data_IF_548033601122
#
_entry.id   IF_548033601122
#
_cell.length_a   1.000
_cell.length_b   1.000
_cell.length_c   1.000
_cell.angle_alpha   90.00
_cell.angle_beta   90.00
_cell.angle_gamma   90.00
#
_symmetry.space_group_name_H-M   'P 1'
#
loop_
_entity.id
_entity.type
_entity.pdbx_description
1 polymer ?
#
# COMPACT_ATOMS: atom_id res chain seq x y z
N UNK A 1 -32.33 -7.17 -13.07
CA UNK A 1 -31.86 -6.16 -13.29
C UNK A 1 -30.90 -5.59 -12.19
N UNK A 2 -29.53 -6.17 -12.14
CA UNK A 2 -29.21 -5.84 -11.20
C UNK A 2 -27.97 -4.88 -10.88
N UNK A 3 -28.59 -3.18 -10.19
CA UNK A 3 -27.59 -2.14 -10.22
C UNK A 3 -26.18 -2.68 -9.71
N UNK A 4 -24.81 -2.22 -10.29
CA UNK A 4 -24.13 -2.55 -9.77
C UNK A 4 -23.68 -0.66 -9.14
N UNK A 5 -23.38 -1.58 -7.38
CA UNK A 5 -23.17 -0.27 -6.74
C UNK A 5 -21.83 -0.18 -7.03
N UNK A 6 -21.25 1.20 -7.77
CA UNK A 6 -19.91 1.49 -7.83
C UNK A 6 -19.72 2.18 -6.65
N UNK A 7 -18.97 1.40 -5.72
CA UNK A 7 -18.32 2.68 -4.39
C UNK A 7 -17.39 3.25 -5.07
N UNK A 8 -17.05 4.36 -4.56
CA UNK A 8 -16.30 5.47 -4.92
C UNK A 8 -14.64 4.88 -4.71
N UNK A 9 -13.67 5.18 -4.89
CA UNK A 9 -12.43 4.67 -4.19
C UNK A 9 -12.11 5.75 -2.86
N UNK A 10 -12.24 4.96 -2.02
CA UNK A 10 -11.93 5.78 -0.70
C UNK A 10 -10.40 6.62 -0.57
N UNK A 11 -10.54 7.43 -0.57
CA UNK A 11 -9.64 8.51 -1.07
C UNK A 11 -9.25 8.57 0.31
N UNK A 12 -8.69 7.86 1.24
CA UNK A 12 -7.53 7.48 2.01
C UNK A 12 -5.65 8.50 2.22
N UNK A 13 -6.42 9.73 2.23
CA UNK A 13 -4.42 10.31 2.01
C UNK A 13 -3.71 9.89 3.42
N UNK A 14 -2.92 8.60 3.36
CA UNK A 14 -1.94 8.81 4.23
C UNK A 14 -0.65 9.59 3.56
N UNK A 15 -0.91 11.00 4.36
CA UNK A 15 0.68 11.14 3.63
C UNK A 15 1.67 11.51 4.92
N UNK A 16 2.05 10.19 4.82
CA UNK A 16 3.30 10.24 5.58
C UNK A 16 4.42 11.01 5.36
N UNK A 17 4.42 12.21 6.18
CA UNK A 17 5.44 13.43 6.37
C UNK A 17 6.65 13.39 7.16
N UNK A 18 7.52 12.08 6.73
CA UNK A 18 8.52 12.23 7.33
C UNK A 18 9.26 13.33 6.97
N UNK A 19 9.76 14.29 7.41
CA UNK A 19 9.91 15.52 7.19
C UNK A 19 11.34 15.43 6.51
N UNK A 20 12.00 15.82 5.30
CA UNK A 20 13.22 16.20 5.34
C UNK A 20 13.64 17.89 5.53
N UNK A 21 14.54 17.76 6.59
CA UNK A 21 15.33 18.65 6.63
C UNK A 21 16.56 18.42 7.79
N UNK A 22 18.00 18.46 6.92
CA UNK A 22 19.51 18.03 7.65
C UNK A 22 19.84 19.67 8.28
N UNK A 23 20.49 20.26 8.57
CA UNK A 23 21.77 20.81 8.95
C UNK A 23 22.52 19.90 9.57
N UNK A 24 23.49 20.10 9.34
CA UNK A 24 24.93 19.29 9.79
C UNK A 24 25.40 19.71 11.07
N UNK A 25 25.81 19.56 11.88
CA UNK A 25 27.25 19.31 12.76
C UNK A 25 26.98 18.51 13.83
N UNK A 26 28.33 17.75 14.02
CA UNK A 26 28.79 17.33 14.85
C UNK A 26 28.02 16.91 16.41
N UNK A 27 28.54 15.79 16.91
CA UNK A 27 27.95 15.49 18.31
C UNK A 27 26.91 14.86 19.49
N UNK A 28 27.06 13.29 19.43
CA UNK A 28 25.72 12.57 20.21
C UNK A 28 25.32 11.33 19.51
N UNK A 29 25.65 10.34 19.24
CA UNK A 29 25.47 9.48 18.71
C UNK A 29 24.06 8.29 19.55
N UNK A 30 23.94 8.80 20.92
CA UNK A 30 22.44 8.51 22.05
C UNK A 30 21.50 9.38 21.37
N UNK A 31 21.32 10.43 20.59
CA UNK A 31 20.56 11.10 20.42
C UNK A 31 19.69 11.22 19.33
N UNK A 32 19.87 10.44 18.15
CA UNK A 32 19.67 10.51 16.94
C UNK A 32 18.64 9.48 16.59
N UNK A 33 18.50 8.43 17.18
CA UNK A 33 17.44 7.70 17.88
C UNK A 33 16.22 8.33 17.87
N UNK A 34 16.24 8.92 18.85
CA UNK A 34 14.78 9.94 19.44
C UNK A 34 14.60 11.07 18.42
N UNK A 35 14.96 11.34 17.12
CA UNK A 35 14.04 11.81 15.98
C UNK A 35 14.19 11.19 15.28
N UNK A 36 14.80 10.20 14.35
CA UNK A 36 13.81 9.75 12.97
C UNK A 36 12.59 8.70 13.60
N UNK A 37 12.69 8.13 15.15
CA UNK A 37 11.23 6.97 14.91
C UNK A 37 10.61 8.16 15.97
N UNK A 38 10.82 9.31 16.26
CA UNK A 38 9.86 9.73 17.63
C UNK A 38 9.15 11.25 17.44
N UNK A 39 8.43 11.44 15.91
CA UNK A 39 7.98 12.35 15.83
C UNK A 39 6.42 11.80 15.17
N UNK A 40 6.55 10.74 14.71
CA UNK A 40 6.13 10.34 14.07
C UNK A 40 4.50 10.17 14.99
N UNK A 41 3.53 10.90 15.26
CA UNK A 41 2.32 10.73 15.74
C UNK A 41 1.34 10.61 14.03
N UNK A 42 1.15 9.04 14.50
CA UNK A 42 0.65 8.62 13.25
C UNK A 42 -0.70 9.10 12.99
N UNK A 43 -1.19 10.23 12.76
CA UNK A 43 -2.44 11.10 12.63
C UNK A 43 -2.81 10.46 11.03
N UNK A 44 -3.43 9.96 11.26
CA UNK A 44 -4.48 9.31 9.80
C UNK A 44 -6.20 9.81 9.74
N UNK A 45 -6.03 10.65 9.04
CA UNK A 45 -7.21 11.97 9.08
C UNK A 45 -8.39 11.00 7.79
N UNK A 46 -9.51 10.38 8.44
CA UNK A 46 -10.47 9.94 7.19
C UNK A 46 -11.53 10.83 7.09
N UNK A 47 -12.32 10.85 5.42
CA UNK A 47 -13.10 11.87 5.29
C UNK A 47 -14.58 10.94 5.88
N UNK A 48 -15.49 11.33 6.38
CA UNK A 48 -16.85 10.74 6.27
C UNK A 48 -17.37 11.35 5.12
N UNK A 49 -18.14 10.35 4.33
CA UNK A 49 -18.37 10.86 2.52
C UNK A 49 -20.08 11.58 3.01
N UNK A 50 -20.78 10.92 4.18
CA UNK A 50 -22.01 11.19 4.11
C UNK A 50 -22.08 12.54 4.84
N UNK A 51 -21.09 12.92 5.81
CA UNK A 51 -21.24 13.96 6.90
C UNK A 51 -20.26 15.01 6.79
N UNK A 52 -19.10 14.68 5.82
CA UNK A 52 -17.61 15.68 5.26
C UNK A 52 -17.46 15.73 6.30
N UNK A 53 -17.24 15.33 7.36
CA UNK A 53 -16.05 15.35 8.73
C UNK A 53 -15.37 14.64 8.09
N UNK A 54 -14.14 15.65 8.95
CA UNK A 54 -12.86 14.99 8.79
C UNK A 54 -12.31 14.26 10.22
N UNK A 55 -12.37 12.62 10.43
CA UNK A 55 -11.93 12.36 12.28
C UNK A 55 -10.40 11.93 11.80
N UNK A 56 -9.80 12.57 12.86
CA UNK A 56 -8.25 11.75 13.33
C UNK A 56 -8.72 11.00 13.92
N UNK A 57 -7.93 9.85 13.30
CA UNK A 57 -7.35 8.57 14.23
C UNK A 57 -6.26 8.58 15.05
N UNK A 58 -5.63 8.54 16.54
CA UNK A 58 -4.42 8.67 16.79
C UNK A 58 -4.17 7.32 17.28
N UNK A 59 -3.12 6.41 16.77
CA UNK A 59 -2.54 5.10 17.22
C UNK A 59 -2.51 5.05 18.55
N UNK A 60 -2.62 3.63 19.08
CA UNK A 60 -2.83 3.91 20.82
C UNK A 60 -1.04 4.19 21.36
N UNK A 61 -0.70 4.69 22.21
CA UNK A 61 1.04 4.93 22.71
C UNK A 61 1.62 3.23 23.09
N UNK A 62 0.43 2.81 23.49
CA UNK A 62 0.84 1.14 23.78
C UNK A 62 1.20 0.20 21.90
N UNK A 63 0.08 0.49 21.46
CA UNK A 63 0.16 0.15 19.96
C UNK A 63 1.93 0.70 19.29
N UNK A 64 2.06 1.73 19.54
CA UNK A 64 3.01 2.29 19.06
C UNK A 64 4.86 1.67 19.91
N UNK A 65 4.89 1.83 20.75
CA UNK A 65 5.43 1.22 21.99
C UNK A 65 6.21 -0.22 21.63
N UNK A 66 4.98 -1.06 21.34
CA UNK A 66 5.13 -2.09 20.93
C UNK A 66 5.71 -2.35 19.16
N UNK A 67 5.16 -1.69 18.70
CA UNK A 67 6.31 -1.49 16.89
C UNK A 67 7.38 -1.06 17.37
N UNK A 68 7.70 0.12 18.04
CA UNK A 68 9.26 0.30 18.69
C UNK A 68 9.54 -0.81 19.08
N UNK A 69 9.34 -1.46 19.81
CA UNK A 69 10.21 -2.93 20.44
C UNK A 69 10.11 -3.73 19.25
N UNK A 70 9.73 -3.71 18.52
CA UNK A 70 9.83 -4.73 17.21
C UNK A 70 10.84 -4.52 16.06
N UNK A 71 11.26 -3.06 16.13
CA UNK A 71 11.48 -2.77 15.36
C UNK A 71 13.10 -2.20 15.65
N UNK A 72 13.26 -1.99 17.31
CA UNK A 72 14.49 -2.27 17.55
C UNK A 72 15.42 -3.89 17.96
N UNK A 73 14.11 -5.12 17.60
CA UNK A 73 14.60 -6.24 17.85
C UNK A 73 15.36 -6.76 16.67
N UNK A 74 14.81 -6.52 15.08
CA UNK A 74 15.59 -6.56 14.17
C UNK A 74 17.30 -6.15 14.06
N UNK A 75 17.49 -7.25 13.10
CA UNK A 75 19.13 -6.82 12.69
C UNK A 75 19.28 -5.51 11.81
N UNK A 76 18.00 -5.20 11.03
CA UNK A 76 18.39 -4.22 9.89
C UNK A 76 18.28 -2.72 10.66
N UNK A 77 18.98 -1.55 10.16
CA UNK A 77 19.17 -0.41 10.76
C UNK A 77 17.32 0.10 10.66
N UNK A 78 17.39 0.95 11.68
CA UNK A 78 15.69 1.11 11.15
C UNK A 78 15.40 2.51 10.23
N UNK A 79 16.42 2.76 9.39
CA UNK A 79 16.10 3.88 8.30
C UNK A 79 16.02 2.45 7.32
N UNK A 80 16.56 1.81 6.91
CA UNK A 80 16.48 0.67 6.21
C UNK A 80 14.96 -0.55 6.61
N UNK A 81 14.63 -0.30 7.65
CA UNK A 81 13.23 -0.98 7.50
C UNK A 81 12.11 0.36 7.15
N UNK A 82 12.65 1.32 7.52
CA UNK A 82 11.75 2.31 6.62
C UNK A 82 11.54 2.60 5.59
N UNK A 83 12.87 2.29 4.94
CA UNK A 83 12.73 2.34 3.20
C UNK A 83 12.01 1.50 2.78
N UNK A 84 12.10 -0.18 3.46
CA UNK A 84 11.51 -1.16 3.12
C UNK A 84 10.19 -0.81 3.01
N UNK A 85 9.68 -0.04 4.35
CA UNK A 85 8.02 0.00 4.72
C UNK A 85 7.69 1.07 3.28
N UNK A 86 8.20 2.01 3.10
CA UNK A 86 7.92 3.22 2.05
C UNK A 86 8.10 2.53 0.51
N UNK A 87 8.75 1.47 0.15
CA UNK A 87 8.69 0.69 -0.75
C UNK A 87 7.66 0.01 -1.06
N UNK A 88 7.33 -1.12 0.61
CA UNK A 88 5.84 -1.80 0.22
C UNK A 88 4.58 -1.28 0.49
N UNK A 89 4.74 0.30 1.10
CA UNK A 89 3.36 0.85 0.51
C UNK A 89 3.35 1.26 -0.74
N UNK A 90 4.07 1.97 -1.50
CA UNK A 90 3.93 1.98 -3.04
C UNK A 90 3.71 0.78 -3.74
N UNK A 91 4.56 -0.24 -3.33
CA UNK A 91 3.71 -1.73 -3.81
C UNK A 91 2.04 -1.82 -3.38
N UNK A 92 1.80 -1.50 -2.33
CA UNK A 92 0.08 -2.02 -1.34
C UNK A 92 -0.64 -1.01 -2.41
N UNK A 93 -0.22 0.23 -2.62
CA UNK A 93 -1.27 1.10 -3.37
C UNK A 93 -2.01 1.01 -4.71
N UNK A 94 -0.72 0.49 -5.08
CA UNK A 94 -0.46 -0.32 -7.02
C UNK A 94 -1.59 -1.25 -7.15
N UNK A 95 -1.58 -2.49 -5.94
CA UNK A 95 -2.10 -3.50 -6.11
C UNK A 95 -3.92 -3.44 -6.51
N UNK A 96 -4.08 -3.80 -7.02
CA UNK A 96 -5.27 -4.23 -7.66
C UNK A 96 -5.75 -5.66 -7.85
N UNK A 97 -6.78 -5.86 -8.00
CA UNK A 97 -7.56 -7.08 -7.93
C UNK A 97 -7.52 -7.76 -9.37
N UNK A 98 -7.19 -9.13 -9.76
CA UNK A 98 -7.47 -9.64 -10.65
C UNK A 98 -8.57 -9.63 -11.79
N UNK A 99 -8.56 -8.70 -12.84
CA UNK A 99 -9.51 -8.90 -13.20
C UNK A 99 -9.92 -10.17 -14.61
N UNK A 100 -10.88 -10.24 -14.42
CA UNK A 100 -11.39 -10.85 -14.87
C UNK A 100 -11.16 -11.62 -16.71
N UNK A 101 -11.22 -12.39 -16.79
CA UNK A 101 -10.44 -13.10 -18.50
C UNK A 101 -10.59 -12.08 -19.48
N UNK A 102 -12.08 -11.63 -19.98
CA UNK A 102 -12.44 -10.71 -20.91
C UNK A 102 -11.87 -9.13 -20.87
N UNK A 103 -12.04 -8.59 -19.62
CA UNK A 103 -11.15 -7.08 -19.54
C UNK A 103 -9.35 -7.65 -19.71
N UNK A 104 -8.67 -8.71 -19.39
CA UNK A 104 -7.35 -8.64 -19.73
C UNK A 104 -7.43 -9.19 -20.97
N UNK A 105 -8.23 -9.86 -22.10
CA UNK A 105 -8.39 -9.80 -23.63
C UNK A 105 -8.40 -8.50 -24.18
N UNK A 106 -9.13 -7.84 -23.59
CA UNK A 106 -9.87 -6.59 -24.63
C UNK A 106 -8.35 -5.47 -24.11
N UNK A 107 -7.73 -5.30 -22.95
CA UNK A 107 -6.60 -4.27 -22.67
C UNK A 107 -5.78 -5.15 -23.44
N UNK A 108 -5.06 -6.61 -23.72
CA UNK A 108 -4.04 -7.42 -24.43
C UNK A 108 -4.14 -6.65 -25.94
N UNK A 109 -5.53 -6.95 -26.54
CA UNK A 109 -5.53 -6.54 -27.73
C UNK A 109 -5.30 -4.97 -27.95
N UNK A 110 -5.97 -3.80 -27.20
CA UNK A 110 -5.59 -2.56 -27.29
C UNK A 110 -4.31 -2.38 -27.42
N UNK A 111 -3.32 -2.92 -26.42
CA UNK A 111 -1.68 -3.14 -26.66
C UNK A 111 -1.42 -3.33 -28.00
N UNK A 112 -1.86 -4.69 -28.32
CA UNK A 112 -1.55 -4.91 -29.69
C UNK A 112 -1.45 -4.03 -31.16
N UNK A 113 -2.61 -3.83 -30.73
CA UNK A 113 -2.85 -3.17 -31.93
C UNK A 113 -1.95 -1.01 -31.71
N UNK A 114 -2.13 -1.03 -30.38
CA UNK A 114 -0.87 0.42 -30.20
C UNK A 114 0.45 0.22 -30.92
N UNK A 115 0.46 -1.19 -30.28
CA UNK A 115 2.10 -1.23 -30.81
C UNK A 115 2.30 -1.66 -32.58
N UNK A 116 1.35 -2.32 -32.73
CA UNK A 116 1.04 -2.63 -34.74
C UNK A 116 1.33 -1.11 -35.29
N UNK A 117 0.39 -0.39 -34.64
CA UNK A 117 0.69 1.18 -35.39
C UNK A 117 1.77 1.97 -35.05
N UNK A 118 2.62 1.39 -34.06
CA UNK A 118 3.53 2.42 -34.11
C UNK A 118 4.94 1.55 -35.42
N UNK A 119 4.76 0.47 -35.17
CA UNK A 119 5.84 -0.72 -36.12
C UNK A 119 5.04 0.07 -37.46
N UNK A 120 3.85 0.04 -38.42
CA UNK A 120 3.73 0.38 -39.18
C UNK A 120 4.21 2.24 -39.95
N UNK A 121 4.01 2.78 -38.72
CA UNK A 121 4.17 3.99 -38.75
C UNK A 121 6.12 4.18 -39.06
N UNK A 122 6.79 3.49 -38.20
CA UNK A 122 8.40 3.62 -38.30
C UNK A 122 8.84 2.41 -39.80
N UNK A 123 8.20 2.02 -40.68
CA UNK A 123 8.09 1.35 -41.86
C UNK A 123 8.37 0.00 -41.63
N UNK A 124 8.54 -0.39 -40.61
CA UNK A 124 8.94 -2.32 -40.31
C UNK A 124 8.08 -3.02 -41.21
N UNK A 125 8.28 -3.77 -42.19
CA UNK A 125 7.34 -4.87 -42.66
C UNK A 125 7.48 -5.77 -41.59
N UNK A 126 6.56 -7.13 -41.61
CA UNK A 126 6.60 -8.05 -41.17
C UNK A 126 6.11 -8.91 -41.44
N UNK A 127 7.16 -10.14 -41.44
CA UNK A 127 7.84 -11.10 -41.89
C UNK A 127 8.05 -12.29 -41.15
N UNK A 128 8.19 -12.14 -39.57
CA UNK A 128 9.20 -13.37 -38.63
C UNK A 128 8.50 -13.69 -37.58
N UNK A 129 8.82 -14.61 -37.47
CA UNK A 129 8.29 -15.49 -36.32
C UNK A 129 9.34 -14.74 -35.31
N UNK A 130 10.41 -14.41 -35.28
CA UNK A 130 11.10 -13.69 -34.24
C UNK A 130 10.21 -12.45 -34.12
N UNK A 131 9.86 -11.32 -34.81
CA UNK A 131 9.28 -10.20 -34.66
C UNK A 131 7.79 -10.43 -33.70
N UNK A 132 7.17 -11.86 -33.82
CA UNK A 132 6.08 -12.16 -33.36
C UNK A 132 6.26 -12.57 -32.05
N UNK A 133 7.38 -12.97 -31.50
CA UNK A 133 7.88 -13.26 -30.28
C UNK A 133 7.89 -12.20 -29.74
N UNK A 134 8.92 -11.80 -30.08
CA UNK A 134 9.47 -10.08 -29.21
C UNK A 134 8.10 -9.01 -29.00
N UNK A 135 6.88 -9.12 -29.73
CA UNK A 135 6.13 -8.33 -30.21
C UNK A 135 5.01 -9.17 -28.42
N UNK A 136 4.60 -10.23 -28.41
CA UNK A 136 4.23 -11.03 -27.38
C UNK A 136 4.94 -10.59 -26.36
N UNK A 137 6.13 -10.54 -26.32
CA UNK A 137 6.50 -10.07 -24.87
C UNK A 137 6.76 -8.54 -24.32
N UNK A 138 6.87 -7.50 -25.01
CA UNK A 138 6.47 -6.57 -25.43
C UNK A 138 4.92 -6.35 -25.16
N UNK A 139 3.92 -6.83 -25.40
CA UNK A 139 2.45 -6.36 -25.20
C UNK A 139 2.70 -7.40 -23.26
N UNK A 140 3.19 -8.61 -22.99
CA UNK A 140 3.23 -8.92 -21.93
C UNK A 140 3.37 -7.93 -20.62
N UNK A 141 4.63 -7.64 -21.09
CA UNK A 141 5.52 -6.26 -20.18
C UNK A 141 4.48 -5.15 -20.04
N UNK A 142 4.45 -4.43 -21.10
CA UNK A 142 3.53 -3.49 -20.88
C UNK A 142 2.10 -4.17 -19.83
N UNK A 143 1.46 -4.63 -19.96
CA UNK A 143 -0.27 -5.69 -19.77
C UNK A 143 0.34 -5.73 -17.85
N UNK A 144 1.46 -6.88 -17.53
CA UNK A 144 2.12 -6.65 -16.21
C UNK A 144 2.45 -5.22 -15.12
N UNK A 145 2.87 -4.53 -16.13
CA UNK A 145 2.79 -3.17 -15.59
C UNK A 145 1.55 -2.48 -15.49
N UNK A 146 0.76 -2.52 -15.95
CA UNK A 146 -0.30 -1.52 -16.35
C UNK A 146 -1.29 -1.82 -15.29
N UNK A 147 -1.71 -3.13 -15.61
CA UNK A 147 -3.15 -4.14 -14.91
C UNK A 147 -2.89 -4.85 -14.28
N UNK A 148 -2.33 -5.72 -13.91
CA UNK A 148 -2.16 -7.36 -12.79
C UNK A 148 -0.86 -7.57 -11.84
N UNK A 149 -0.75 -6.41 -10.75
CA UNK A 149 0.42 -6.52 -9.94
C UNK A 149 -0.20 -7.18 -8.93
N UNK A 150 -1.29 -8.05 -8.85
CA UNK A 150 -1.63 -9.00 -7.57
C UNK A 150 -0.92 -10.36 -7.73
N UNK A 151 0.40 -10.06 -6.70
CA UNK A 151 1.09 -11.19 -6.24
C UNK A 151 0.76 -11.20 -4.59
N UNK A 152 1.21 -12.81 -4.18
CA UNK A 152 1.45 -12.79 -2.83
C UNK A 152 1.95 -12.13 -2.34
N UNK A 153 2.37 -11.66 -1.20
CA UNK A 153 2.98 -10.96 -0.22
C UNK A 153 4.20 -11.72 0.48
N UNK A 154 5.15 -12.10 0.28
CA UNK A 154 6.54 -12.66 1.10
C UNK A 154 6.82 -12.43 2.11
N UNK A 155 6.01 -12.37 3.16
CA UNK A 155 6.80 -12.17 4.82
C UNK A 155 7.21 -13.23 5.38
N UNK A 156 7.70 -13.48 5.23
CA UNK A 156 8.22 -14.75 5.99
C UNK A 156 9.31 -14.34 7.00
N UNK A 157 10.06 -13.35 6.71
CA UNK A 157 11.35 -13.05 7.65
C UNK A 157 10.88 -11.76 8.59
N UNK A 158 11.48 -11.93 10.25
CA UNK A 158 10.88 -10.94 11.15
C UNK A 158 10.89 -9.61 10.50
N UNK A 159 11.79 -9.05 9.71
CA UNK A 159 12.42 -8.14 9.19
C UNK A 159 11.31 -7.40 8.07
N UNK A 160 10.78 -8.40 7.30
CA UNK A 160 9.69 -8.13 6.28
C UNK A 160 8.21 -7.87 6.75
N UNK A 161 8.37 -8.81 8.49
CA UNK A 161 6.86 -8.12 9.15
C UNK A 161 6.84 -7.10 9.92
N UNK A 162 8.24 -6.33 10.58
CA UNK A 162 8.24 -5.17 10.63
C UNK A 162 8.10 -4.20 9.80
N UNK A 163 8.94 -3.89 8.47
CA UNK A 163 8.21 -2.97 7.29
C UNK A 163 6.67 -3.35 7.15
N UNK A 164 6.37 -4.05 7.10
CA UNK A 164 4.97 -4.62 7.28
C UNK A 164 4.03 -3.57 7.84
N UNK A 165 4.35 -4.02 9.26
CA UNK A 165 3.80 -3.36 10.77
C UNK A 165 4.09 -1.74 10.19
N UNK A 166 5.43 -1.14 10.19
CA UNK A 166 5.57 0.03 10.03
C UNK A 166 5.13 0.66 9.03
N UNK A 167 4.72 -0.22 8.05
CA UNK A 167 4.01 0.92 6.45
C UNK A 167 2.03 1.07 7.32
N UNK A 168 1.91 -0.47 7.76
CA UNK A 168 0.52 -0.81 8.01
C UNK A 168 -0.35 -0.32 9.09
N UNK A 169 0.31 -0.37 10.22
CA UNK A 169 -0.18 -0.12 11.70
C UNK A 169 -1.35 1.39 11.43
N UNK A 170 -0.98 2.32 11.23
CA UNK A 170 -1.42 3.39 11.68
C UNK A 170 -2.76 3.66 10.43
N UNK A 171 -2.38 3.22 9.04
CA UNK A 171 -3.55 3.04 8.11
C UNK A 171 -4.61 2.20 8.54
N UNK A 172 -4.25 1.17 8.75
CA UNK A 172 -5.02 -0.24 9.29
C UNK A 172 -6.09 0.07 10.51
N UNK A 173 -5.22 1.23 11.54
CA UNK A 173 -5.80 1.25 12.90
C UNK A 173 -6.88 2.19 12.93
N UNK A 174 -6.51 3.32 11.44
CA UNK A 174 -7.58 4.18 11.27
C UNK A 174 -9.10 4.05 10.69
N UNK A 175 -8.81 3.05 9.52
CA UNK A 175 -9.81 2.25 9.39
C UNK A 175 -10.94 1.56 10.27
N UNK A 176 -10.58 1.09 10.90
CA UNK A 176 -10.66 0.04 11.81
C UNK A 176 -11.44 0.95 12.68
N UNK A 177 -10.65 2.01 13.45
CA UNK A 177 -11.17 2.83 14.54
C UNK A 177 -12.48 4.24 13.64
N UNK A 178 -12.50 4.05 11.79
CA UNK A 178 -13.38 4.40 11.61
C UNK A 178 -15.22 3.83 11.53
N UNK A 179 -14.86 2.53 11.43
CA UNK A 179 -15.91 1.76 11.16
C UNK A 179 -16.49 1.28 12.33
N UNK A 180 -15.59 1.19 13.69
CA UNK A 180 -15.93 1.10 14.64
C UNK A 180 -16.72 2.34 15.39
N UNK A 181 -16.24 3.27 14.93
CA UNK A 181 -17.16 4.84 15.59
C UNK A 181 -18.72 4.78 14.67
N UNK A 182 -19.03 3.80 13.71
CA UNK A 182 -20.40 3.88 12.63
C UNK A 182 -21.19 2.95 13.87
N UNK A 183 -20.93 2.45 14.79
CA UNK A 183 -21.21 1.72 15.99
C UNK A 183 -21.58 2.81 17.03
N UNK A 184 -20.78 3.62 17.41
CA UNK A 184 -21.02 4.44 18.72
C UNK A 184 -22.25 5.00 18.61
N UNK A 185 -23.25 4.35 19.80
CA UNK A 185 -24.66 4.86 20.16
C UNK A 185 -25.32 3.81 20.02
N UNK A 186 -24.95 2.77 19.21
CA UNK A 186 -25.83 1.45 19.31
C UNK A 186 -25.12 0.19 20.88
N UNK A 187 -26.38 -0.66 21.45
CA UNK A 187 -25.96 -1.26 22.39
C UNK A 187 -25.04 -2.54 22.01
N UNK A 188 -24.25 -2.19 21.09
CA UNK A 188 -22.96 -2.95 20.11
C UNK A 188 -21.95 -3.26 20.85
N UNK A 189 -21.83 -4.49 22.14
CA UNK A 189 -20.70 -4.83 22.95
C UNK A 189 -20.40 -6.14 22.79
N UNK A 190 -19.77 -6.76 21.73
CA UNK A 190 -19.46 -7.86 21.56
C UNK A 190 -18.82 -8.61 22.93
N UNK A 191 -19.12 -9.68 23.54
CA UNK A 191 -18.13 -10.51 24.63
C UNK A 191 -16.83 -10.71 23.94
N UNK A 192 -16.84 -11.59 22.89
CA UNK A 192 -15.87 -12.41 22.13
C UNK A 192 -15.89 -11.30 20.64
N UNK A 193 -14.49 -11.44 20.12
CA UNK A 193 -14.30 -11.03 18.90
C UNK A 193 -12.81 -12.12 18.52
N UNK A 194 -13.57 -12.31 16.86
CA UNK A 194 -12.96 -12.91 16.23
C UNK A 194 -12.12 -12.01 15.24
N UNK A 195 -10.60 -12.07 15.01
CA UNK A 195 -9.96 -11.22 13.97
C UNK A 195 -9.44 -12.37 12.95
N UNK A 196 -10.05 -12.52 11.69
CA UNK A 196 -9.57 -13.01 10.54
C UNK A 196 -8.37 -12.77 9.74
N UNK A 197 -7.66 -13.12 9.70
CA UNK A 197 -6.14 -12.59 9.48
C UNK A 197 -5.41 -11.49 10.03
N UNK A 198 -5.43 -11.21 11.20
CA UNK A 198 -5.29 -10.35 12.27
C UNK A 198 -3.68 -9.51 11.94
N UNK A 199 -2.61 -10.62 11.27
CA UNK A 199 -1.73 -9.94 10.98
C UNK A 199 -0.73 -9.27 12.13
N UNK A 200 -0.73 -8.15 11.81
CA UNK A 200 -0.23 -6.95 13.05
C UNK A 200 -0.78 -6.65 14.06
N UNK A 201 -2.48 -7.26 14.13
CA UNK A 201 -3.31 -6.91 14.89
C UNK A 201 -3.59 -5.33 15.39
N UNK A 202 -4.20 -4.76 14.29
CA UNK A 202 -3.97 -3.54 14.32
C UNK A 202 -5.79 -3.22 14.74
N UNK A 203 -6.63 -3.83 14.82
CA UNK A 203 -7.78 -3.83 15.68
C UNK A 203 -7.44 -3.62 17.23
#
# INVERSE_FOLDING_TARGET
MLRRLAFPPSLVKCRSQLLSSVPSTSKKESSELNKTVVGGVAHVTSLNILTQERREFTVPDLAISGLRSALLSCDRSPKQLQHEADQLDDILSQRRFPAPPSIVKQARNKIKDMLKKQQIDEGIEDLDARINYKLRNEVDKILKKAHFNWKPLDIETREAAAAYALSRLAPNYAEIARVLDEFDGEDFAPSTVLDYGSGIGAG
#
